data_IF_426141490359
#
_entry.id   IF_426141490359
#
_cell.length_a   1.000
_cell.length_b   1.000
_cell.length_c   1.000
_cell.angle_alpha   90.00
_cell.angle_beta   90.00
_cell.angle_gamma   90.00
#
_symmetry.space_group_name_H-M   'P 1'
#
loop_
_entity.id
_entity.type
_entity.pdbx_description
1 polymer ?
#
# COMPACT_ATOMS: atom_id res chain seq x y z
N UNK A 1 -9.54 11.01 28.91
CA UNK A 1 -10.83 11.91 29.39
C UNK A 1 -9.69 13.25 28.43
N UNK A 2 -10.30 13.14 27.17
CA UNK A 2 -10.39 14.23 26.36
C UNK A 2 -10.87 13.68 24.95
N UNK A 3 -11.99 14.28 24.63
CA UNK A 3 -12.93 15.04 24.00
C UNK A 3 -12.84 15.17 22.08
N UNK A 4 -14.32 14.05 21.66
CA UNK A 4 -14.22 13.75 20.53
C UNK A 4 -14.77 15.23 20.01
N UNK A 5 -14.52 15.30 18.67
CA UNK A 5 -15.07 16.52 17.92
C UNK A 5 -16.20 16.05 16.76
N UNK A 6 -17.35 16.28 16.61
CA UNK A 6 -17.90 15.91 15.49
C UNK A 6 -18.08 17.02 13.99
N UNK A 7 -17.43 15.97 12.95
CA UNK A 7 -17.27 16.85 12.00
C UNK A 7 -19.10 17.70 11.44
N UNK A 8 -19.42 18.34 11.52
CA UNK A 8 -21.19 18.76 11.01
C UNK A 8 -21.10 19.08 9.71
N UNK A 9 -21.83 18.31 8.96
CA UNK A 9 -22.67 19.18 7.56
C UNK A 9 -22.69 20.75 7.46
N UNK A 10 -22.44 21.15 6.55
CA UNK A 10 -22.65 22.30 6.02
C UNK A 10 -22.88 22.84 4.81
N UNK A 11 -24.14 23.11 4.34
CA UNK A 11 -24.78 23.43 3.22
C UNK A 11 -24.53 24.84 2.47
N UNK A 12 -24.40 24.87 1.32
CA UNK A 12 -24.16 25.34 -0.13
C UNK A 12 -24.16 26.93 0.11
N UNK A 13 -23.23 27.67 -1.18
CA UNK A 13 -23.82 29.47 -1.40
C UNK A 13 -23.04 29.38 -2.60
N UNK A 14 -24.38 29.82 -4.09
CA UNK A 14 -23.98 30.26 -4.93
C UNK A 14 -23.38 31.84 -4.59
N UNK A 15 -21.91 32.06 -5.43
CA UNK A 15 -22.26 33.41 -6.00
C UNK A 15 -21.68 33.61 -7.77
N UNK A 16 -22.85 34.08 -8.16
CA UNK A 16 -22.49 34.60 -9.74
C UNK A 16 -21.52 35.52 -9.89
N UNK A 17 -20.45 35.79 -10.84
CA UNK A 17 -20.26 37.19 -11.44
C UNK A 17 -19.86 37.01 -13.22
N UNK A 18 -20.74 37.87 -13.72
CA UNK A 18 -20.48 38.12 -15.14
C UNK A 18 -19.28 39.70 -14.92
N UNK A 19 -18.64 39.30 -15.89
CA UNK A 19 -17.98 40.88 -17.03
C UNK A 19 -17.33 40.64 -18.17
N UNK A 20 -17.60 41.01 -19.44
CA UNK A 20 -17.31 41.31 -20.69
C UNK A 20 -16.25 41.42 -21.11
N UNK A 21 -15.99 41.23 -22.14
CA UNK A 21 -15.88 42.32 -23.29
C UNK A 21 -15.26 41.86 -24.65
N UNK A 22 -16.29 42.05 -25.51
CA UNK A 22 -15.91 41.76 -27.20
C UNK A 22 -14.55 42.94 -28.09
N UNK A 23 -13.96 42.19 -28.58
CA UNK A 23 -12.85 42.90 -29.58
C UNK A 23 -13.16 42.32 -31.00
N UNK A 24 -14.29 42.69 -32.11
CA UNK A 24 -13.89 42.29 -33.38
C UNK A 24 -12.41 42.75 -34.42
N UNK A 25 -11.99 42.10 -34.92
CA UNK A 25 -11.68 42.61 -36.50
C UNK A 25 -10.57 41.15 -37.03
N UNK A 26 -10.86 41.13 -37.98
CA UNK A 26 -10.83 40.26 -38.96
C UNK A 26 -9.79 40.86 -40.56
N UNK A 27 -8.88 40.19 -41.30
CA UNK A 27 -8.11 39.41 -41.59
C UNK A 27 -6.92 38.96 -42.35
N UNK A 28 -6.48 37.61 -42.41
CA UNK A 28 -5.34 37.39 -43.06
C UNK A 28 -5.19 35.97 -43.26
N UNK A 29 -5.15 35.46 -44.86
CA UNK A 29 -4.72 34.34 -45.39
C UNK A 29 -3.04 34.21 -44.99
N UNK A 30 -2.78 33.04 -44.39
CA UNK A 30 -1.27 31.85 -45.32
C UNK A 30 -1.58 30.00 -44.80
N UNK A 31 -2.07 29.91 -45.75
CA UNK A 31 -1.35 28.42 -46.11
C UNK A 31 -0.87 27.33 -45.23
N UNK A 32 -1.63 26.09 -45.42
CA UNK A 32 -1.00 24.63 -44.59
C UNK A 32 0.15 24.36 -44.36
N UNK A 33 0.64 24.32 -42.76
CA UNK A 33 1.63 23.40 -42.78
C UNK A 33 1.04 22.23 -41.66
N UNK A 34 0.47 21.33 -42.25
CA UNK A 34 0.85 19.60 -41.41
C UNK A 34 1.36 19.33 -40.55
N UNK A 35 2.31 19.94 -39.83
CA UNK A 35 3.15 19.26 -39.15
C UNK A 35 2.42 18.21 -37.82
N UNK A 36 2.57 17.19 -38.07
CA UNK A 36 1.84 16.23 -37.38
C UNK A 36 2.31 16.58 -35.88
N UNK A 37 1.84 16.78 -34.76
CA UNK A 37 2.32 16.80 -33.10
C UNK A 37 3.46 15.17 -33.24
N UNK A 38 5.10 15.34 -33.30
CA UNK A 38 4.98 13.40 -32.48
C UNK A 38 4.33 13.63 -31.52
N UNK A 39 4.05 12.90 -31.23
CA UNK A 39 3.42 12.36 -29.87
C UNK A 39 4.50 12.12 -28.79
N UNK A 40 4.58 13.09 -28.20
CA UNK A 40 4.88 12.93 -26.56
C UNK A 40 3.93 12.29 -25.67
N UNK A 41 4.37 11.01 -25.96
CA UNK A 41 3.84 10.09 -24.66
C UNK A 41 3.74 11.17 -23.43
N UNK A 42 2.54 11.18 -22.59
CA UNK A 42 3.14 12.22 -21.05
C UNK A 42 3.54 11.02 -20.49
N UNK A 43 4.73 11.26 -19.90
CA UNK A 43 5.31 10.54 -19.10
C UNK A 43 4.04 10.37 -17.80
N UNK A 44 4.08 9.39 -17.34
CA UNK A 44 3.25 8.20 -16.14
C UNK A 44 3.78 9.59 -14.84
N UNK A 45 2.58 9.38 -14.33
CA UNK A 45 2.28 9.85 -12.58
C UNK A 45 3.01 8.62 -11.58
N UNK A 46 4.44 9.66 -10.91
CA UNK A 46 5.18 8.54 -9.97
C UNK A 46 4.13 7.39 -9.44
N UNK A 47 3.08 7.34 -8.92
CA UNK A 47 2.15 6.23 -8.53
C UNK A 47 2.18 5.24 -9.60
N UNK A 48 1.61 5.65 -10.94
CA UNK A 48 1.32 4.72 -12.08
C UNK A 48 2.75 4.37 -12.58
N UNK A 49 3.96 5.08 -12.57
CA UNK A 49 5.03 4.57 -12.45
C UNK A 49 5.08 3.32 -12.00
N UNK A 50 5.69 3.69 -10.39
CA UNK A 50 5.71 2.25 -9.38
C UNK A 50 4.38 1.54 -9.49
N UNK A 51 3.67 1.09 -10.07
CA UNK A 51 2.81 0.39 -9.66
C UNK A 51 3.03 -0.78 -11.28
N UNK A 52 3.75 -0.20 -12.04
CA UNK A 52 3.96 -0.43 -13.83
C UNK A 52 5.34 -1.30 -13.31
N UNK A 53 6.58 -0.49 -12.40
CA UNK A 53 7.43 -1.51 -12.04
C UNK A 53 7.94 -2.49 -11.28
N UNK A 54 6.73 -2.24 -10.46
CA UNK A 54 6.27 -3.33 -9.55
C UNK A 54 5.54 -4.56 -10.19
N UNK A 55 4.75 -4.76 -10.91
CA UNK A 55 4.06 -5.28 -11.92
C UNK A 55 4.73 -6.35 -12.92
N UNK A 56 6.02 -5.47 -13.52
CA UNK A 56 6.46 -6.01 -14.48
C UNK A 56 8.11 -6.49 -13.71
N UNK A 57 8.20 -6.49 -12.46
CA UNK A 57 9.51 -7.02 -11.82
C UNK A 57 9.41 -8.64 -11.80
N UNK A 58 10.75 -9.19 -12.05
CA UNK A 58 10.50 -10.50 -12.03
C UNK A 58 11.30 -11.05 -10.22
N UNK A 59 10.37 -11.54 -9.89
CA UNK A 59 11.15 -11.91 -8.22
C UNK A 59 12.15 -12.92 -8.30
N UNK A 60 12.42 -13.39 -9.38
CA UNK A 60 13.95 -14.60 -9.31
C UNK A 60 15.08 -13.33 -9.90
N UNK A 61 14.68 -11.82 -10.25
CA UNK A 61 15.95 -11.80 -11.19
C UNK A 61 16.30 -10.07 -9.96
N UNK A 62 15.54 -9.99 -9.08
CA UNK A 62 16.30 -9.11 -7.98
C UNK A 62 17.61 -9.30 -7.53
N UNK A 63 18.26 -7.80 -7.28
CA UNK A 63 19.83 -7.67 -7.20
C UNK A 63 19.56 -6.82 -5.95
N UNK A 64 18.81 -6.24 -5.16
CA UNK A 64 18.77 -5.78 -3.76
C UNK A 64 17.76 -6.03 -3.24
N UNK A 65 18.17 -5.98 -1.91
CA UNK A 65 16.39 -5.82 -0.71
C UNK A 65 15.65 -5.06 -1.19
N UNK A 66 15.93 -3.89 -1.72
CA UNK A 66 14.87 -2.91 -1.98
C UNK A 66 13.95 -3.14 -3.29
N UNK A 67 14.79 -4.06 -4.15
CA UNK A 67 14.31 -4.36 -5.82
C UNK A 67 13.55 -5.59 -4.89
N UNK A 68 13.84 -6.56 -3.73
CA UNK A 68 12.83 -7.62 -3.68
C UNK A 68 11.72 -7.09 -2.42
N UNK A 69 11.46 -5.65 -2.16
CA UNK A 69 10.61 -5.88 -1.86
C UNK A 69 9.64 -4.79 -2.32
N UNK A 70 9.90 -4.18 -3.69
CA UNK A 70 9.57 -4.00 -5.26
C UNK A 70 8.77 -4.88 -5.53
N UNK A 71 9.19 -6.19 -5.73
CA UNK A 71 9.06 -7.21 -6.57
C UNK A 71 7.69 -8.10 -5.44
N UNK A 72 7.65 -7.87 -4.21
CA UNK A 72 6.67 -7.94 -3.39
C UNK A 72 5.63 -7.36 -2.98
N UNK A 73 5.91 -6.35 -3.25
CA UNK A 73 4.61 -5.14 -3.71
C UNK A 73 3.24 -6.28 -3.97
N UNK A 74 2.25 -5.70 -3.50
CA UNK A 74 1.33 -6.12 -4.09
C UNK A 74 0.79 -5.80 -5.35
N UNK A 75 -0.28 -6.78 -6.49
CA UNK A 75 -0.29 -6.27 -7.92
C UNK A 75 -1.72 -6.27 -7.89
N UNK A 76 -2.19 -6.27 -8.97
CA UNK A 76 -3.41 -6.64 -9.49
C UNK A 76 -3.98 -7.81 -10.00
N UNK A 77 -3.07 -8.97 -10.12
CA UNK A 77 -2.89 -10.29 -10.18
C UNK A 77 -3.03 -10.81 -8.89
N UNK A 78 -2.79 -10.04 -7.89
CA UNK A 78 -3.73 -10.59 -6.64
C UNK A 78 -4.91 -10.33 -6.06
N UNK A 79 -5.69 -9.74 -6.82
CA UNK A 79 -7.07 -8.99 -6.58
C UNK A 79 -7.81 -9.90 -7.13
N UNK A 80 -9.21 -9.87 -6.40
CA UNK A 80 -10.24 -9.92 -7.08
C UNK A 80 -10.38 -9.47 -8.59
N UNK A 81 -11.07 -10.02 -9.29
CA UNK A 81 -11.44 -9.45 -10.82
C UNK A 81 -12.38 -8.12 -10.82
N UNK A 82 -11.92 -6.90 -11.28
CA UNK A 82 -12.60 -5.86 -11.67
C UNK A 82 -11.82 -5.29 -10.52
N UNK A 83 -10.50 -5.30 -9.54
CA UNK A 83 -10.19 -4.33 -8.65
C UNK A 83 -9.02 -3.73 -9.50
N UNK A 84 -8.34 -2.91 -8.45
CA UNK A 84 -7.30 -2.13 -8.98
C UNK A 84 -6.23 -1.99 -7.98
N UNK A 85 -5.23 -1.29 -8.13
CA UNK A 85 -4.18 -1.04 -7.33
C UNK A 85 -3.38 0.49 -7.69
N UNK A 86 -3.31 1.09 -6.38
CA UNK A 86 -2.94 2.03 -6.53
C UNK A 86 -1.62 2.57 -5.76
N UNK A 87 -0.13 2.95 -6.12
CA UNK A 87 0.40 3.00 -5.66
C UNK A 87 0.97 4.46 -4.51
N UNK A 88 1.62 3.84 -3.77
CA UNK A 88 1.33 5.78 -2.90
C UNK A 88 3.11 5.60 -2.56
N UNK A 89 3.86 6.29 -3.21
CA UNK A 89 5.25 6.24 -3.16
C UNK A 89 5.55 7.14 -2.04
N UNK A 90 6.44 6.94 -1.04
CA UNK A 90 7.06 7.31 0.04
C UNK A 90 8.10 8.63 -0.92
N UNK A 91 7.72 9.51 -0.59
CA UNK A 91 8.22 10.95 -1.49
C UNK A 91 9.65 11.17 -0.83
N UNK A 92 10.59 11.00 -1.57
CA UNK A 92 12.16 11.28 -1.72
C UNK A 92 12.99 10.25 -1.03
N UNK A 93 11.60 8.84 -0.94
CA UNK A 93 12.63 7.80 -0.05
C UNK A 93 12.26 8.02 1.54
N UNK A 94 12.20 9.10 1.99
CA UNK A 94 12.18 9.54 3.66
C UNK A 94 11.13 8.73 4.52
N UNK A 95 11.34 7.59 5.29
CA UNK A 95 10.64 6.83 5.41
C UNK A 95 10.58 7.50 7.54
N UNK A 96 10.72 8.37 7.90
CA UNK A 96 11.29 9.07 9.07
C UNK A 96 9.30 9.68 9.21
N UNK A 97 8.23 10.10 8.43
CA UNK A 97 7.46 10.65 8.50
C UNK A 97 6.07 9.95 7.90
N UNK A 98 6.73 8.00 7.82
CA UNK A 98 5.89 7.51 6.85
C UNK A 98 5.94 5.97 7.52
N UNK A 99 5.79 6.12 9.10
CA UNK A 99 5.32 4.70 9.73
C UNK A 99 4.91 3.51 9.35
N UNK A 100 5.01 1.96 9.38
CA UNK A 100 4.15 1.20 9.03
C UNK A 100 3.16 0.86 10.05
N UNK A 101 3.36 0.87 11.28
CA UNK A 101 3.39 0.41 12.64
C UNK A 101 2.83 1.36 13.83
N UNK A 102 2.97 2.37 13.57
CA UNK A 102 2.29 3.33 14.52
C UNK A 102 1.16 3.71 14.78
N UNK A 103 0.59 3.64 15.87
CA UNK A 103 -1.04 3.47 16.08
C UNK A 103 -1.14 2.25 16.30
N UNK A 104 -0.68 0.99 15.96
CA UNK A 104 -1.00 -0.64 16.37
C UNK A 104 -0.82 -0.54 17.58
N UNK A 105 -2.13 -0.70 18.45
CA UNK A 105 -1.81 -1.09 19.69
C UNK A 105 -1.05 -0.02 21.08
N UNK A 106 -1.35 1.02 20.95
CA UNK A 106 -0.28 1.91 21.50
C UNK A 106 1.15 1.61 21.78
N UNK A 107 1.29 1.06 20.72
CA UNK A 107 2.94 0.17 21.01
C UNK A 107 3.96 1.35 19.80
N UNK A 108 5.33 1.08 20.52
CA UNK A 108 6.30 1.37 19.64
C UNK A 108 7.18 0.32 18.90
N UNK A 109 7.24 0.67 17.64
CA UNK A 109 8.30 -0.23 17.07
C UNK A 109 9.67 0.22 16.78
N UNK A 110 10.75 -0.15 17.68
CA UNK A 110 11.70 -0.02 17.21
C UNK A 110 12.73 -0.55 16.13
N UNK A 111 11.87 -1.33 15.58
CA UNK A 111 12.23 -1.96 14.22
C UNK A 111 12.21 -1.14 12.86
N UNK A 112 11.15 0.28 13.13
CA UNK A 112 10.77 0.92 12.07
C UNK A 112 12.01 1.30 11.47
N UNK A 113 12.78 2.32 12.30
CA UNK A 113 13.93 2.77 12.38
C UNK A 113 15.39 2.17 11.25
N UNK A 114 14.96 0.74 11.16
CA UNK A 114 15.39 -0.05 10.71
C UNK A 114 15.22 -0.44 8.91
N UNK A 115 14.34 0.02 8.94
CA UNK A 115 13.35 0.03 7.02
C UNK A 115 14.63 0.74 6.42
N UNK A 116 14.54 0.40 5.08
CA UNK A 116 15.57 0.58 4.07
C UNK A 116 14.83 1.64 2.89
N UNK A 117 13.50 0.46 2.71
CA UNK A 117 12.59 0.82 1.34
C UNK A 117 11.17 0.67 2.09
N UNK A 118 9.95 1.28 1.16
CA UNK A 118 8.77 1.03 1.98
C UNK A 118 7.77 1.50 0.51
N UNK A 119 7.49 0.31 0.14
CA UNK A 119 6.49 0.59 -1.40
C UNK A 119 4.64 0.38 -0.60
N UNK A 120 3.93 1.28 -0.48
CA UNK A 120 2.90 1.09 0.16
C UNK A 120 1.88 0.84 -1.17
N UNK A 121 0.53 0.21 -0.73
CA UNK A 121 -0.15 0.03 -1.80
C UNK A 121 -1.93 0.43 -1.39
N UNK A 122 -2.77 0.71 -2.17
CA UNK A 122 -4.14 0.50 -1.78
C UNK A 122 -4.45 -0.26 -3.09
N UNK A 123 -5.49 -0.95 -2.47
CA UNK A 123 -6.42 -2.30 -3.62
C UNK A 123 -7.69 -1.63 -3.56
N UNK A 124 -8.59 -1.01 -4.38
CA UNK A 124 -9.43 0.19 -4.96
C UNK A 124 -10.23 -1.44 -5.96
N UNK A 125 -11.73 -1.18 -5.67
CA UNK A 125 -12.57 -1.83 -6.19
C UNK A 125 -13.33 -1.00 -7.41
N UNK A 126 -14.38 -1.59 -7.88
CA UNK A 126 -15.02 -0.87 -9.52
C UNK A 126 -15.68 0.44 -9.39
N UNK A 127 -15.60 0.22 -7.68
CA UNK A 127 -15.98 2.64 -7.65
C UNK A 127 -15.40 2.84 -7.33
N UNK A 128 -13.66 2.46 -7.02
CA UNK A 128 -12.73 3.38 -6.75
C UNK A 128 -13.14 3.84 -5.33
N UNK A 129 -13.42 2.28 -4.26
CA UNK A 129 -13.53 2.51 -2.63
C UNK A 129 -12.20 1.47 -2.45
N UNK A 130 -11.81 1.87 -1.74
CA UNK A 130 -10.35 1.14 -0.90
C UNK A 130 -10.76 0.00 -0.10
N UNK A 131 -10.53 -1.16 -0.58
CA UNK A 131 -10.90 -2.67 0.05
C UNK A 131 -9.37 -3.24 1.44
N UNK A 132 -8.62 -2.86 0.54
CA UNK A 132 -6.87 -3.61 1.38
C UNK A 132 -5.98 -2.63 0.71
N UNK A 133 -5.29 -2.29 2.40
CA UNK A 133 -3.44 -1.81 2.06
C UNK A 133 -3.07 -3.04 1.98
N UNK A 134 -1.60 -2.72 1.35
CA UNK A 134 -0.19 -3.34 1.86
C UNK A 134 0.67 -2.76 1.49
N UNK A 135 1.94 -2.80 2.31
CA UNK A 135 3.35 -2.66 2.22
C UNK A 135 4.04 -4.02 2.35
N UNK A 136 4.62 -3.37 1.41
CA UNK A 136 6.47 -4.38 1.67
C UNK A 136 7.26 -2.98 1.45
N UNK A 137 7.87 -4.02 2.05
CA UNK A 137 9.65 -3.19 3.35
C UNK A 137 10.76 -4.13 3.19
N UNK A 138 11.67 -3.42 3.26
CA UNK A 138 13.05 -3.77 3.01
C UNK A 138 13.64 -3.17 4.49
N UNK A 139 14.09 -4.23 5.10
CA UNK A 139 14.95 -3.91 6.02
C UNK A 139 15.98 -4.23 6.48
N UNK A 140 17.26 -3.38 6.73
CA UNK A 140 18.79 -3.51 6.76
C UNK A 140 19.38 -4.45 7.62
N UNK A 141 18.62 -5.67 7.41
CA UNK A 141 19.23 -7.03 7.95
C UNK A 141 17.71 -7.84 8.31
N UNK A 142 17.95 -9.36 8.11
CA UNK A 142 16.98 -10.37 8.26
C UNK A 142 16.51 -10.49 9.72
N UNK A 143 17.40 -9.95 10.69
CA UNK A 143 17.20 -9.82 12.33
C UNK A 143 16.35 -8.62 12.31
N UNK A 144 15.95 -7.40 11.53
CA UNK A 144 15.31 -6.47 11.71
C UNK A 144 13.73 -6.90 11.55
N UNK A 145 14.02 -7.22 10.24
CA UNK A 145 12.57 -7.73 9.81
C UNK A 145 11.98 -8.55 10.84
N UNK A 146 12.93 -9.63 11.49
CA UNK A 146 11.92 -10.74 12.00
C UNK A 146 11.95 -10.33 13.48
N UNK A 147 12.55 -8.86 14.06
CA UNK A 147 12.61 -7.92 15.20
C UNK A 147 10.90 -7.39 15.09
N UNK A 148 10.68 -6.63 13.62
CA UNK A 148 9.11 -6.41 13.65
C UNK A 148 7.97 -7.24 13.84
N UNK A 149 8.21 -8.70 13.11
CA UNK A 149 6.73 -9.19 13.52
C UNK A 149 6.60 -9.96 14.61
N UNK A 150 8.18 -10.36 15.49
CA UNK A 150 8.19 -10.10 16.88
C UNK A 150 7.78 -8.88 17.91
N UNK A 151 7.70 -7.75 17.22
CA UNK A 151 6.75 -6.74 17.89
C UNK A 151 5.24 -6.47 17.61
N UNK A 152 5.15 -6.96 16.39
CA UNK A 152 3.76 -6.82 15.92
C UNK A 152 3.12 -8.14 16.51
N UNK A 153 3.76 -9.21 16.80
CA UNK A 153 3.08 -10.23 17.54
C UNK A 153 2.90 -9.75 19.31
N UNK A 154 4.13 -9.27 19.85
CA UNK A 154 3.81 -8.67 20.89
C UNK A 154 2.29 -7.38 21.37
N UNK A 155 2.65 -6.91 20.47
CA UNK A 155 1.82 -5.62 20.07
C UNK A 155 0.56 -6.30 20.28
N UNK A 156 0.08 -7.06 19.57
CA UNK A 156 -1.40 -7.85 19.53
C UNK A 156 -1.59 -8.65 20.72
N UNK A 157 -0.76 -9.15 21.37
CA UNK A 157 -0.75 -9.99 22.69
C UNK A 157 -1.41 -9.49 23.37
N UNK A 158 -0.99 -8.04 23.48
CA UNK A 158 -0.83 -6.84 25.19
C UNK A 158 -2.46 -6.10 24.29
N UNK A 159 -2.84 -5.90 23.06
CA UNK A 159 -3.91 -5.16 22.47
C UNK A 159 -4.84 -5.25 23.04
N UNK A 160 -5.57 -4.18 24.20
CA UNK A 160 -6.44 -4.33 24.60
C UNK A 160 -7.82 -2.38 24.35
N UNK A 161 -8.45 -2.93 23.71
CA UNK A 161 -9.15 -2.00 23.10
C UNK A 161 -10.59 -1.72 23.21
N UNK A 162 -11.41 -1.17 23.62
CA UNK A 162 -13.00 -1.25 23.82
C UNK A 162 -13.78 -1.19 21.83
N UNK A 163 -13.24 -0.88 21.21
CA UNK A 163 -13.32 -0.75 20.04
C UNK A 163 -12.80 -1.82 19.08
N UNK A 164 -12.16 -3.10 19.41
CA UNK A 164 -11.94 -4.25 18.77
C UNK A 164 -12.00 -5.67 19.60
N UNK A 165 -12.51 -6.64 19.09
CA UNK A 165 -12.85 -7.79 19.58
C UNK A 165 -11.95 -8.54 19.34
N UNK A 166 -11.10 -9.67 19.42
CA UNK A 166 -9.53 -10.21 18.44
C UNK A 166 -10.85 -11.31 18.05
N UNK A 167 -10.81 -12.22 17.22
CA UNK A 167 -11.37 -13.43 17.11
C UNK A 167 -10.23 -14.65 16.63
N UNK A 168 -10.82 -16.03 16.66
CA UNK A 168 -10.01 -16.69 15.83
C UNK A 168 -9.53 -16.49 14.57
N UNK A 169 -8.14 -15.77 14.50
CA UNK A 169 -7.89 -15.89 13.24
C UNK A 169 -8.04 -17.34 12.22
N UNK A 170 -7.40 -16.71 10.84
CA UNK A 170 -7.93 -17.61 9.53
C UNK A 170 -6.59 -18.08 9.41
N UNK A 171 -6.49 -19.89 8.63
CA UNK A 171 -5.08 -20.46 8.52
C UNK A 171 -4.36 -20.10 7.70
N UNK A 172 -3.33 -19.49 8.00
CA UNK A 172 -1.85 -19.32 7.69
C UNK A 172 -1.44 -20.52 6.63
N UNK A 173 -2.26 -21.11 6.19
CA UNK A 173 -1.79 -22.08 5.02
C UNK A 173 -1.07 -21.38 3.57
N UNK A 174 -0.10 -21.71 3.04
CA UNK A 174 0.35 -21.05 2.02
C UNK A 174 1.25 -19.37 2.42
N UNK A 175 1.19 -19.00 3.82
CA UNK A 175 1.69 -17.80 4.03
C UNK A 175 3.39 -18.22 4.15
N UNK A 176 4.29 -17.34 4.38
CA UNK A 176 5.65 -17.89 4.56
C UNK A 176 5.67 -18.02 6.04
N UNK A 177 6.55 -18.78 6.65
CA UNK A 177 6.84 -19.75 7.68
C UNK A 177 6.96 -18.57 9.05
N UNK A 178 7.40 -17.09 8.52
CA UNK A 178 7.89 -16.44 9.72
C UNK A 178 5.94 -14.98 9.58
N UNK A 179 5.27 -15.71 9.49
CA UNK A 179 4.16 -14.78 9.44
C UNK A 179 3.34 -14.80 10.73
N UNK A 180 2.45 -13.42 10.81
CA UNK A 180 1.36 -13.21 12.11
C UNK A 180 0.67 -13.07 11.55
N UNK A 181 -0.66 -13.56 11.54
CA UNK A 181 -2.23 -13.35 11.11
C UNK A 181 -3.19 -13.43 12.27
N UNK A 182 -3.54 -12.10 12.32
CA UNK A 182 -4.75 -11.35 13.15
C UNK A 182 -5.98 -11.26 12.36
N UNK A 183 -6.83 -11.50 13.71
CA UNK A 183 -8.33 -10.84 13.04
C UNK A 183 -8.85 -10.59 14.13
N UNK A 184 -9.62 -9.38 14.37
CA UNK A 184 -10.42 -8.49 15.12
C UNK A 184 -11.65 -8.12 14.34
N UNK A 185 -12.58 -8.53 14.88
CA UNK A 185 -13.92 -7.37 14.73
C UNK A 185 -14.28 -5.88 15.49
N UNK A 186 -14.68 -4.93 14.18
CA UNK A 186 -14.81 -3.93 15.29
C UNK A 186 -15.73 -3.37 15.64
N UNK A 187 -16.26 -2.21 16.61
CA UNK A 187 -17.33 -2.36 17.35
C UNK A 187 -18.53 -2.21 16.60
N UNK A 188 -18.36 -1.59 15.12
CA UNK A 188 -19.23 -1.75 14.02
C UNK A 188 -19.97 -3.03 13.01
N UNK A 189 -19.05 -4.30 13.58
CA UNK A 189 -19.52 -5.61 13.30
C UNK A 189 -18.32 -5.69 12.27
N UNK A 190 -17.57 -4.97 11.69
CA UNK A 190 -16.72 -4.98 10.61
C UNK A 190 -15.20 -6.10 10.83
N UNK A 191 -15.20 -7.02 10.25
CA UNK A 191 -14.13 -7.69 10.49
C UNK A 191 -13.19 -6.68 9.68
N UNK A 192 -11.77 -7.44 10.14
CA UNK A 192 -10.42 -6.71 10.23
C UNK A 192 -9.55 -7.57 9.89
N UNK A 193 -9.07 -8.02 9.28
CA UNK A 193 -7.83 -8.97 9.11
C UNK A 193 -6.51 -8.09 8.68
N UNK A 194 -5.22 -8.83 9.37
CA UNK A 194 -3.77 -8.22 9.00
C UNK A 194 -3.10 -9.58 9.07
N UNK A 195 -2.43 -9.63 7.69
CA UNK A 195 -1.36 -10.52 7.62
C UNK A 195 -0.12 -9.87 7.33
N UNK A 196 1.09 -10.29 8.24
CA UNK A 196 2.06 -9.87 8.37
C UNK A 196 3.18 -11.24 7.82
N UNK A 197 3.91 -10.88 7.02
CA UNK A 197 5.27 -11.93 6.91
C UNK A 197 6.23 -11.80 6.11
N UNK A 198 7.48 -12.46 6.48
CA UNK A 198 9.07 -12.31 6.42
C UNK A 198 9.45 -13.20 5.52
N UNK A 199 10.13 -12.72 4.86
CA UNK A 199 11.62 -13.91 4.77
C UNK A 199 12.90 -12.72 4.36
N UNK A 200 13.78 -13.88 4.60
CA UNK A 200 14.93 -12.52 4.92
C UNK A 200 15.14 -10.97 5.41
N UNK A 201 15.14 -9.96 4.90
CA UNK A 201 14.97 -8.66 4.98
C UNK A 201 13.77 -7.99 4.10
N UNK A 202 13.09 -8.52 3.71
CA UNK A 202 11.57 -8.17 3.34
C UNK A 202 10.38 -8.76 4.33
N UNK A 203 9.39 -7.38 4.44
CA UNK A 203 8.29 -7.99 4.93
C UNK A 203 7.33 -7.57 3.95
N UNK A 204 6.21 -8.19 4.25
CA UNK A 204 4.77 -7.91 3.61
C UNK A 204 3.99 -7.55 4.79
N UNK A 205 3.15 -6.80 4.64
CA UNK A 205 1.78 -6.55 5.61
C UNK A 205 0.76 -6.19 4.89
N UNK A 206 -0.37 -6.92 4.88
CA UNK A 206 -1.57 -6.70 3.88
C UNK A 206 -2.76 -6.50 5.05
N UNK A 207 -4.09 -5.71 5.01
CA UNK A 207 -4.82 -5.08 5.98
C UNK A 207 -6.17 -5.07 5.13
N UNK A 208 -7.08 -5.61 5.52
CA UNK A 208 -8.91 -5.31 4.85
C UNK A 208 -9.36 -5.74 5.06
N UNK A 209 -10.72 -5.57 5.06
CA UNK A 209 -12.03 -6.04 6.13
C UNK A 209 -12.87 -7.42 5.05
N UNK A 210 -12.30 -7.57 3.97
CA UNK A 210 -12.46 -8.96 3.75
C UNK A 210 -11.21 -9.99 3.86
N UNK A 211 -11.58 -10.96 4.94
CA UNK A 211 -10.99 -11.89 5.41
C UNK A 211 -10.26 -12.61 3.90
N UNK A 212 -10.99 -13.44 2.95
CA UNK A 212 -10.78 -13.95 2.10
C UNK A 212 -9.83 -13.18 1.02
N UNK A 213 -10.02 -11.78 0.59
CA UNK A 213 -9.90 -10.89 -0.18
C UNK A 213 -8.58 -11.03 0.37
N UNK A 214 -7.99 -10.63 1.64
CA UNK A 214 -6.67 -10.41 2.30
C UNK A 214 -6.19 -11.57 2.43
N UNK A 215 -6.53 -13.00 2.52
CA UNK A 215 -5.49 -13.94 2.76
C UNK A 215 -5.49 -14.01 1.08
N UNK A 216 -6.09 -14.27 0.06
CA UNK A 216 -5.69 -14.30 -1.17
C UNK A 216 -4.74 -13.64 -1.67
N UNK A 217 -4.39 -12.17 -1.59
CA UNK A 217 -3.43 -11.41 -2.10
C UNK A 217 -2.09 -11.63 -1.00
N UNK A 218 -2.67 -11.48 0.47
CA UNK A 218 -1.03 -12.19 1.42
C UNK A 218 -0.57 -14.06 0.42
N UNK A 219 -1.38 -14.52 -0.17
CA UNK A 219 -0.04 -15.89 -0.18
C UNK A 219 -0.10 -15.56 -1.75
N UNK A 220 -0.36 -14.79 -2.66
CA UNK A 220 -0.39 -14.52 -3.92
C UNK A 220 1.39 -13.37 -3.53
N UNK A 221 1.33 -12.95 -2.47
CA UNK A 221 2.53 -12.05 -2.27
C UNK A 221 3.75 -13.27 -1.41
N UNK A 222 2.84 -14.32 -0.67
CA UNK A 222 4.03 -15.19 -0.36
C UNK A 222 4.70 -16.26 -1.18
N UNK A 223 3.81 -16.44 -2.00
CA UNK A 223 4.87 -17.12 -3.48
C UNK A 223 5.47 -16.09 -3.80
N UNK A 224 5.69 -15.00 -4.29
CA UNK A 224 6.27 -14.15 -4.80
C UNK A 224 7.82 -14.22 -3.81
N UNK A 225 7.67 -13.93 -2.99
CA UNK A 225 8.54 -13.60 -1.64
C UNK A 225 9.36 -14.81 -1.85
N UNK A 226 8.46 -16.30 -1.68
CA UNK A 226 9.41 -17.47 -1.60
C UNK A 226 10.32 -17.76 -3.23
N UNK A 227 10.11 -16.87 -4.31
CA UNK A 227 11.22 -16.65 -5.73
C UNK A 227 12.12 -15.77 -5.23
N UNK A 228 12.55 -14.77 -4.37
CA UNK A 228 13.53 -14.19 -4.45
C UNK A 228 14.79 -14.54 -3.97
N UNK A 229 15.89 -14.38 -4.99
CA UNK A 229 17.18 -15.27 -4.50
C UNK A 229 17.71 -14.93 -3.12
N UNK A 230 17.75 -15.96 -2.29
CA UNK A 230 18.23 -15.82 -0.77
C UNK A 230 19.83 -14.98 -0.43
N UNK A 231 20.76 -15.20 -1.16
CA UNK A 231 21.89 -14.37 -1.02
C UNK A 231 21.58 -12.55 -1.74
N UNK A 232 20.34 -12.29 -1.84
CA UNK A 232 20.05 -11.09 -2.10
C UNK A 232 19.03 -10.47 -0.86
N UNK A 233 18.61 -11.45 -0.15
CA UNK A 233 17.63 -11.03 1.06
C UNK A 233 18.13 -11.81 2.44
N UNK A 234 19.08 -11.95 2.53
CA UNK A 234 19.71 -12.94 3.59
C UNK A 234 18.64 -14.13 4.31
N UNK A 235 18.86 -14.73 3.34
CA UNK A 235 17.51 -15.84 3.70
C UNK A 235 18.14 -17.29 3.47
#
# INVERSE_FOLDING_TARGET
MRLLAPFALATALLVTSCSSTDGDASPAASSATSSSPAATSPEPAPAEAEESAAAALDPTAVTSPDEAALASAMRVADLPEGWDVQSNPVEDGDLSDNPSFEGLCETSFPSEARRTAKFPVVAVDETGSPQLTSESISYDGADAAAQALAELRTAFAGCESADRTFVTPPSSEGLTADSVVVQYQLSTGTPQVIVAQARGTVVSVVIGDDPDATLSAARSIAARMAQLPAAVIGA
#
